data_IF_529244733695
#
_entry.id   IF_529244733695
#
_cell.length_a   1.000
_cell.length_b   1.000
_cell.length_c   1.000
_cell.angle_alpha   90.00
_cell.angle_beta   90.00
_cell.angle_gamma   90.00
#
_symmetry.space_group_name_H-M   'P 1'
#
loop_
_entity.id
_entity.type
_entity.pdbx_description
1 polymer ?
#
# COMPACT_ATOMS: atom_id res chain seq x y z
N UNK A 1 23.44 -24.20 -33.21
CA UNK A 1 22.57 -23.94 -33.76
C UNK A 1 21.19 -23.75 -31.94
N UNK A 2 22.14 -22.48 -31.43
CA UNK A 2 21.54 -22.58 -29.59
C UNK A 2 20.35 -22.36 -29.55
N UNK A 3 19.52 -23.29 -28.60
CA UNK A 3 18.24 -22.90 -28.05
C UNK A 3 18.09 -22.10 -27.38
N UNK A 4 18.24 -20.23 -27.87
CA UNK A 4 18.54 -19.10 -26.64
C UNK A 4 17.05 -18.59 -27.38
N UNK A 5 15.89 -19.32 -27.23
CA UNK A 5 14.37 -19.28 -27.47
C UNK A 5 13.97 -19.31 -26.07
N UNK A 6 14.61 -20.30 -25.34
CA UNK A 6 13.90 -20.63 -24.03
C UNK A 6 13.86 -19.51 -22.54
N UNK A 7 14.72 -18.46 -22.85
CA UNK A 7 14.98 -17.51 -21.35
C UNK A 7 14.79 -16.21 -21.31
N UNK A 8 13.78 -16.01 -22.82
CA UNK A 8 13.29 -14.39 -22.85
C UNK A 8 11.78 -14.10 -22.43
N UNK A 9 11.20 -15.43 -21.53
CA UNK A 9 10.17 -15.33 -20.53
C UNK A 9 10.45 -15.07 -19.39
N UNK A 10 11.13 -14.29 -18.99
CA UNK A 10 11.02 -13.68 -17.20
C UNK A 10 10.61 -12.14 -18.15
N UNK A 11 9.26 -12.53 -17.92
CA UNK A 11 7.64 -11.75 -17.87
C UNK A 11 8.24 -10.58 -16.31
N UNK A 12 9.06 -9.39 -16.43
CA UNK A 12 8.61 -8.36 -15.91
C UNK A 12 7.36 -8.22 -14.88
N UNK A 13 7.25 -9.03 -13.96
CA UNK A 13 6.06 -8.37 -13.30
C UNK A 13 6.25 -7.34 -12.00
N UNK A 14 5.95 -5.98 -12.78
CA UNK A 14 5.78 -5.24 -12.66
C UNK A 14 4.26 -5.05 -11.51
N UNK A 15 4.15 -5.42 -10.26
CA UNK A 15 3.07 -5.49 -9.38
C UNK A 15 2.32 -4.19 -9.71
N UNK A 16 1.14 -4.29 -10.08
CA UNK A 16 0.47 -2.94 -9.68
C UNK A 16 0.07 -2.41 -8.06
N UNK A 17 0.69 -1.51 -8.82
CA UNK A 17 1.03 -0.04 -7.35
C UNK A 17 0.34 0.95 -8.16
N UNK A 18 -0.56 1.25 -8.47
CA UNK A 18 -1.19 2.52 -8.83
C UNK A 18 -1.88 3.05 -8.12
N UNK A 19 -1.51 4.56 -7.53
CA UNK A 19 -1.62 5.63 -6.56
C UNK A 19 -3.00 6.04 -7.10
N UNK A 20 -3.84 6.49 -5.92
CA UNK A 20 -5.01 7.26 -6.28
C UNK A 20 -4.36 8.68 -6.98
N UNK A 21 -4.78 9.48 -7.69
CA UNK A 21 -4.36 10.30 -8.94
C UNK A 21 -3.14 11.35 -7.53
N UNK A 22 -4.08 11.82 -6.45
CA UNK A 22 -3.88 12.92 -5.10
C UNK A 22 -2.57 12.39 -5.03
N UNK A 23 -1.80 11.21 -5.19
CA UNK A 23 -0.62 10.47 -4.57
C UNK A 23 0.65 10.39 -5.86
N UNK A 24 0.04 10.57 -7.22
CA UNK A 24 0.54 9.69 -8.20
C UNK A 24 2.07 10.66 -8.50
N UNK A 25 2.47 11.24 -7.47
CA UNK A 25 3.91 11.45 -7.63
C UNK A 25 4.64 12.19 -5.94
N UNK A 26 3.80 11.05 -5.51
CA UNK A 26 4.10 10.94 -4.19
C UNK A 26 5.15 9.89 -3.86
N UNK A 27 6.16 9.24 -3.58
CA UNK A 27 6.88 8.18 -3.05
C UNK A 27 6.71 7.67 -2.29
N UNK A 28 6.49 6.30 -2.26
CA UNK A 28 6.10 5.29 -1.56
C UNK A 28 7.18 4.98 -0.30
N UNK A 29 6.44 4.74 0.68
CA UNK A 29 7.64 3.91 1.67
C UNK A 29 6.95 2.10 2.11
N UNK A 30 7.66 1.49 2.13
CA UNK A 30 7.07 0.08 1.81
C UNK A 30 7.29 -0.53 3.62
N UNK A 31 6.12 -0.77 4.25
CA UNK A 31 5.70 -0.82 5.78
C UNK A 31 4.85 -2.39 5.93
N UNK A 32 5.90 -2.83 6.72
CA UNK A 32 5.26 -4.41 6.36
C UNK A 32 4.43 -4.33 7.94
N UNK A 33 3.35 -4.54 8.23
CA UNK A 33 2.56 -5.27 9.56
C UNK A 33 1.97 -6.43 9.85
N UNK A 34 1.83 -7.29 10.45
CA UNK A 34 1.74 -8.38 10.66
C UNK A 34 1.40 -9.33 9.30
N UNK A 35 2.59 -9.26 8.60
CA UNK A 35 2.51 -10.51 7.41
C UNK A 35 1.96 -9.35 6.04
N UNK A 36 1.38 -8.17 6.71
CA UNK A 36 0.84 -7.40 5.29
C UNK A 36 1.77 -6.54 4.79
N UNK A 37 2.24 -6.24 3.39
CA UNK A 37 3.14 -5.37 2.95
C UNK A 37 2.66 -4.23 2.27
N UNK A 38 2.58 -2.85 2.53
CA UNK A 38 1.91 -1.87 2.20
C UNK A 38 3.35 -0.73 1.77
N UNK A 39 2.73 -0.41 0.28
CA UNK A 39 3.15 0.68 0.16
C UNK A 39 2.32 1.66 0.42
N UNK A 40 3.12 2.71 1.21
CA UNK A 40 2.44 3.89 1.72
C UNK A 40 2.70 5.50 0.99
N UNK A 41 2.32 6.16 0.81
CA UNK A 41 1.99 7.26 0.77
C UNK A 41 1.08 8.49 1.42
N UNK A 42 2.02 9.34 1.71
CA UNK A 42 1.99 10.83 3.13
C UNK A 42 1.76 11.97 2.12
N UNK A 43 1.09 12.48 1.87
CA UNK A 43 0.81 13.73 1.37
C UNK A 43 0.07 14.85 2.24
N UNK A 44 0.43 15.76 2.72
CA UNK A 44 0.03 16.49 3.90
C UNK A 44 -0.80 16.02 5.06
N UNK A 45 -2.36 15.86 5.15
CA UNK A 45 -2.92 15.67 6.27
C UNK A 45 -3.33 14.21 5.71
N UNK A 46 -2.84 13.31 4.78
CA UNK A 46 -3.71 12.63 4.35
C UNK A 46 -2.47 11.16 3.97
N UNK A 47 -2.74 9.98 3.88
CA UNK A 47 -2.24 9.06 3.63
C UNK A 47 -3.22 7.70 2.88
N UNK A 48 -2.23 7.43 1.97
CA UNK A 48 -2.62 5.94 0.98
C UNK A 48 -2.01 4.85 1.32
N UNK A 49 -2.51 3.56 1.59
CA UNK A 49 -1.72 2.31 1.51
C UNK A 49 -2.23 1.35 1.11
N UNK A 50 -1.59 0.97 -0.07
CA UNK A 50 -1.03 -0.11 -0.88
C UNK A 50 -1.06 -1.13 -0.29
N UNK A 51 -2.16 -2.44 -0.24
CA UNK A 51 -0.90 -3.79 -0.08
C UNK A 51 -0.90 -4.43 -1.52
N UNK A 52 0.85 -4.72 -1.15
CA UNK A 52 1.43 -5.43 -2.39
C UNK A 52 1.74 -6.78 -2.48
N UNK A 53 1.72 -7.62 -1.58
CA UNK A 53 1.51 -8.98 -1.18
C UNK A 53 0.10 -9.42 -1.46
N UNK A 54 0.30 -11.18 -1.90
CA UNK A 54 -0.94 -12.02 -1.43
C UNK A 54 -1.29 -12.28 -0.08
N UNK A 55 -2.76 -12.29 0.30
CA UNK A 55 -3.50 -12.73 1.15
C UNK A 55 -4.60 -13.11 0.51
N UNK A 56 -5.03 -14.22 1.22
CA UNK A 56 -6.13 -14.96 0.92
C UNK A 56 -7.62 -14.56 1.54
N UNK A 57 -8.13 -14.28 0.71
CA UNK A 57 -9.48 -13.67 1.34
C UNK A 57 -9.80 -11.77 2.27
N UNK A 58 -8.93 -10.88 2.05
CA UNK A 58 -8.47 -9.84 2.78
C UNK A 58 -9.90 -9.57 3.32
N UNK A 59 -10.48 -9.37 4.55
CA UNK A 59 -11.45 -8.70 4.94
C UNK A 59 -10.97 -6.91 5.43
N UNK A 60 -12.04 -6.16 5.11
CA UNK A 60 -11.86 -5.03 5.75
C UNK A 60 -11.45 -4.88 7.48
N UNK A 61 -12.29 -5.73 8.26
CA UNK A 61 -11.73 -5.85 9.54
C UNK A 61 -10.61 -6.08 9.99
N UNK A 62 -9.72 -6.65 9.35
CA UNK A 62 -8.28 -7.11 9.25
C UNK A 62 -7.19 -6.28 8.86
N UNK A 63 -7.89 -5.71 7.46
CA UNK A 63 -6.60 -5.12 7.30
C UNK A 63 -6.67 -3.35 7.61
N UNK A 64 -7.71 -2.78 7.36
CA UNK A 64 -7.68 -1.65 8.18
C UNK A 64 -7.10 -1.50 8.90
N UNK A 65 -6.90 -2.06 9.88
CA UNK A 65 -6.10 -2.01 11.44
C UNK A 65 -4.56 -1.58 10.78
N UNK A 66 -4.29 -2.66 10.41
CA UNK A 66 -3.04 -2.89 9.56
C UNK A 66 -2.44 -1.92 9.03
N UNK A 67 -3.10 -1.83 8.09
CA UNK A 67 -3.10 -0.69 7.00
C UNK A 67 -2.86 0.97 7.97
N UNK A 68 -3.85 1.12 8.73
CA UNK A 68 -3.78 2.15 9.77
C UNK A 68 -2.17 2.43 10.19
N UNK A 69 -2.20 0.88 11.36
CA UNK A 69 -0.66 1.32 11.57
C UNK A 69 0.30 1.43 10.37
N UNK A 70 0.40 0.78 9.33
CA UNK A 70 1.45 1.37 8.38
C UNK A 70 1.45 2.69 7.88
N UNK A 71 0.46 3.36 8.00
CA UNK A 71 0.57 5.11 8.05
C UNK A 71 0.60 5.66 8.94
N UNK A 72 0.61 5.28 10.41
CA UNK A 72 1.00 6.09 11.52
C UNK A 72 2.71 5.68 11.13
N UNK A 73 3.38 4.67 11.18
CA UNK A 73 4.89 4.39 11.14
C UNK A 73 5.19 5.16 10.01
N UNK A 74 4.74 5.07 8.54
CA UNK A 74 5.35 6.28 7.52
C UNK A 74 5.33 7.73 7.43
N UNK A 75 4.00 7.93 8.34
CA UNK A 75 4.20 9.57 8.74
C UNK A 75 4.65 9.96 10.04
N UNK A 76 4.57 8.98 10.94
CA UNK A 76 4.92 9.67 12.42
C UNK A 76 3.86 10.50 13.10
N UNK A 77 2.45 10.40 12.05
CA UNK A 77 1.71 11.03 12.81
C UNK A 77 0.22 9.77 13.42
N UNK A 78 -1.05 10.40 14.06
CA UNK A 78 -1.87 9.33 14.19
C UNK A 78 -3.07 9.26 12.83
N UNK A 79 -3.34 8.35 12.67
CA UNK A 79 -4.69 8.07 12.27
C UNK A 79 -5.76 8.58 12.39
N UNK A 80 -6.94 9.23 12.00
CA UNK A 80 -8.12 10.30 12.49
C UNK A 80 -8.87 9.38 12.36
N UNK A 81 -9.64 8.88 13.76
CA UNK A 81 -10.84 7.58 13.56
C UNK A 81 -12.31 8.01 13.00
N UNK A 82 -12.85 6.96 12.13
CA UNK A 82 -13.20 6.89 11.02
C UNK A 82 -12.81 7.90 9.93
N UNK A 83 -12.09 7.65 9.66
CA UNK A 83 -11.12 8.49 8.36
C UNK A 83 -11.25 7.95 6.99
N UNK A 84 -10.88 6.31 7.65
CA UNK A 84 -10.48 5.03 6.47
C UNK A 84 -11.34 4.99 5.58
N UNK A 85 -11.37 4.73 4.32
CA UNK A 85 -11.88 4.48 3.14
C UNK A 85 -10.85 3.41 2.03
N UNK A 86 -11.66 2.78 1.28
CA UNK A 86 -11.30 2.16 0.03
C UNK A 86 -11.96 0.89 0.23
N UNK A 87 -10.99 -0.11 0.27
CA UNK A 87 -11.37 -1.59 -0.02
C UNK A 87 -9.76 -2.33 0.87
N UNK A 88 -9.92 -3.41 1.24
CA UNK A 88 -8.76 -4.36 1.51
C UNK A 88 -7.29 -4.24 0.33
N UNK A 89 -7.42 -4.05 -0.42
CA UNK A 89 -6.49 -3.75 -1.39
C UNK A 89 -5.36 -2.07 -1.33
N UNK A 90 -6.63 -0.87 -1.49
CA UNK A 90 -6.05 0.30 -1.21
C UNK A 90 -6.81 1.28 0.28
N UNK A 91 -6.27 1.38 1.18
CA UNK A 91 -6.63 2.00 2.00
C UNK A 91 -6.50 3.84 2.21
N UNK A 92 -7.36 4.58 2.22
CA UNK A 92 -6.75 5.92 2.26
C UNK A 92 -7.78 6.30 3.74
N UNK A 93 -6.56 7.23 4.36
CA UNK A 93 -7.16 7.76 6.11
C UNK A 93 -6.24 9.80 5.57
N UNK A 94 -7.36 10.28 6.17
CA UNK A 94 -6.66 11.29 7.36
C UNK A 94 -5.62 11.08 8.52
N UNK A 95 -4.90 12.06 8.91
CA UNK A 95 -3.78 12.26 9.55
C UNK A 95 -3.97 13.67 10.47
N UNK A 96 -3.75 13.35 11.79
CA UNK A 96 -3.57 13.98 12.74
C UNK A 96 -2.04 14.33 12.87
N UNK A 97 -1.12 15.32 12.39
CA UNK A 97 0.05 15.90 12.46
C UNK A 97 -0.03 17.00 13.15
N UNK A 98 -0.72 17.50 14.03
CA UNK A 98 -0.49 19.32 15.03
C UNK A 98 0.72 18.68 15.48
#
# INVERSE_FOLDING_TARGET
MKPLAGIILAILVSGCDSPHPAFSKVAAKVITVDGSTFRVRVRENMAEAIRTNFERLPKIGETFPKAAKAMEIASGCRVIPNSMKGDPALVMAKLDCR
#
